data_IF_703146769035
#
_entry.id   IF_703146769035
#
_cell.length_a   1.000
_cell.length_b   1.000
_cell.length_c   1.000
_cell.angle_alpha   90.00
_cell.angle_beta   90.00
_cell.angle_gamma   90.00
#
_symmetry.space_group_name_H-M   'P 1'
#
loop_
_entity.id
_entity.type
_entity.pdbx_description
1 polymer ?
#
# COMPACT_ATOMS: atom_id res chain seq x y z
N UNK A 1 17.58 1.74 -4.90
CA UNK A 1 18.81 2.82 -5.16
C UNK A 1 19.54 2.83 -3.73
N UNK A 2 20.40 3.97 -3.78
CA UNK A 2 21.08 4.03 -2.59
C UNK A 2 20.79 5.17 -1.64
N UNK A 3 19.71 5.80 -1.82
CA UNK A 3 18.67 6.41 -1.12
C UNK A 3 17.80 5.60 -0.42
N UNK A 4 17.07 4.83 -1.05
CA UNK A 4 15.95 3.58 -0.73
C UNK A 4 16.47 2.32 -0.01
N UNK A 5 17.74 2.35 -0.04
CA UNK A 5 18.77 1.68 1.03
C UNK A 5 19.48 1.79 2.46
N UNK A 6 19.22 3.37 2.61
CA UNK A 6 19.78 3.88 3.35
C UNK A 6 18.58 4.69 4.38
N UNK A 7 17.22 4.72 3.52
CA UNK A 7 16.22 5.11 4.33
C UNK A 7 15.43 3.53 4.96
N UNK A 8 15.42 2.60 4.57
CA UNK A 8 15.36 1.24 4.93
C UNK A 8 15.85 0.97 6.14
N UNK A 9 17.29 1.80 5.81
CA UNK A 9 18.06 1.30 7.10
C UNK A 9 17.92 2.28 8.66
N UNK A 10 17.61 3.30 8.44
CA UNK A 10 18.04 4.40 9.14
C UNK A 10 16.18 5.04 9.87
N UNK A 11 15.28 5.08 8.39
CA UNK A 11 13.85 5.62 8.75
C UNK A 11 12.94 4.56 8.43
N UNK A 12 12.81 3.21 7.97
CA UNK A 12 11.47 3.17 7.51
C UNK A 12 10.93 2.27 9.02
N UNK A 13 11.81 2.08 10.01
CA UNK A 13 11.70 1.61 11.48
C UNK A 13 10.55 2.55 12.00
N UNK A 14 10.05 3.61 11.55
CA UNK A 14 9.35 4.39 12.15
C UNK A 14 8.19 5.11 11.41
N UNK A 15 9.19 5.16 9.95
CA UNK A 15 8.62 6.43 8.49
C UNK A 15 7.96 5.23 7.90
N UNK A 16 6.40 5.73 7.07
CA UNK A 16 6.47 4.69 6.17
C UNK A 16 6.82 6.48 4.65
N UNK A 17 7.20 5.64 3.60
CA UNK A 17 7.42 6.28 2.24
C UNK A 17 7.46 6.18 1.11
N UNK A 18 6.62 6.06 0.32
CA UNK A 18 6.64 5.07 -1.11
C UNK A 18 6.07 3.57 -0.82
N UNK A 19 5.76 3.88 0.42
CA UNK A 19 4.97 2.43 0.06
C UNK A 19 5.83 1.28 1.22
N UNK A 20 7.32 1.67 1.89
CA UNK A 20 8.12 0.89 2.57
C UNK A 20 7.86 1.42 3.75
N UNK A 21 7.95 0.82 5.11
CA UNK A 21 8.44 1.24 6.13
C UNK A 21 6.82 1.00 7.27
N UNK A 22 7.13 1.46 8.42
CA UNK A 22 5.81 1.66 9.22
C UNK A 22 5.46 2.54 9.37
N UNK A 23 4.15 3.20 9.99
CA UNK A 23 3.48 4.32 10.53
C UNK A 23 3.86 4.32 11.94
N UNK A 24 4.57 4.61 12.93
CA UNK A 24 4.87 5.47 14.38
C UNK A 24 5.03 7.21 14.22
N UNK A 25 5.63 7.57 12.94
CA UNK A 25 5.89 8.71 12.65
C UNK A 25 5.07 9.17 10.99
N UNK A 26 5.42 10.82 10.94
CA UNK A 26 4.29 10.97 9.55
C UNK A 26 4.98 10.21 8.53
N UNK A 27 3.97 10.08 7.59
CA UNK A 27 4.31 9.60 6.00
C UNK A 27 5.00 11.14 5.36
N UNK A 28 5.97 10.02 4.98
CA UNK A 28 7.14 10.57 4.25
C UNK A 28 6.78 10.77 2.94
N UNK A 29 6.13 10.26 2.38
CA UNK A 29 5.64 10.01 0.90
C UNK A 29 5.76 11.51 -0.14
N UNK A 30 4.88 12.35 0.97
CA UNK A 30 5.12 13.82 0.47
C UNK A 30 6.05 14.91 0.75
N UNK A 31 6.73 14.12 0.83
CA UNK A 31 8.60 14.54 1.10
C UNK A 31 8.86 15.41 -0.08
N UNK A 32 8.28 14.97 -1.34
CA UNK A 32 8.81 15.65 -2.67
C UNK A 32 8.20 17.45 -2.44
N UNK A 33 7.28 18.02 -1.82
CA UNK A 33 6.82 18.97 -1.64
C UNK A 33 7.44 19.88 -1.16
N UNK A 34 8.41 19.40 -0.05
CA UNK A 34 9.12 19.99 0.74
C UNK A 34 10.33 20.79 0.48
N UNK A 35 10.44 21.86 1.04
CA UNK A 35 12.20 22.28 1.00
C UNK A 35 13.09 21.08 1.85
N UNK A 36 13.99 20.98 0.55
CA UNK A 36 15.06 20.08 1.48
C UNK A 36 15.79 20.67 2.93
N UNK A 37 15.76 22.06 2.67
CA UNK A 37 16.57 21.62 4.15
C UNK A 37 15.62 22.16 5.36
N UNK A 38 14.82 21.70 4.65
CA UNK A 38 13.42 21.79 6.06
C UNK A 38 13.30 20.07 6.61
N UNK A 39 14.08 19.45 5.88
CA UNK A 39 14.28 17.99 5.42
C UNK A 39 15.62 17.43 6.00
N UNK A 40 16.37 18.20 6.10
CA UNK A 40 17.73 18.00 6.74
C UNK A 40 17.38 18.90 8.15
N UNK A 41 16.90 20.26 8.40
CA UNK A 41 16.42 20.27 9.88
C UNK A 41 15.77 19.39 10.66
N UNK A 42 15.03 18.50 9.88
CA UNK A 42 14.06 17.57 10.89
C UNK A 42 14.78 16.51 11.01
N UNK A 43 15.64 15.99 10.21
CA UNK A 43 16.81 14.93 10.86
C UNK A 43 17.78 15.37 11.77
N UNK A 44 18.48 17.04 11.09
CA UNK A 44 19.36 17.15 12.56
C UNK A 44 18.95 17.39 13.52
N UNK A 45 17.47 17.84 14.02
CA UNK A 45 16.91 18.68 15.35
C UNK A 45 15.55 17.81 15.38
N UNK A 46 14.92 16.50 15.46
CA UNK A 46 14.07 16.02 15.41
C UNK A 46 13.16 16.35 16.75
N UNK A 47 13.57 17.04 17.59
CA UNK A 47 12.79 17.61 18.57
C UNK A 47 12.20 19.44 18.40
N UNK A 48 12.79 19.67 18.03
CA UNK A 48 12.78 21.28 17.33
C UNK A 48 11.51 21.53 16.65
N UNK A 49 10.75 20.69 15.97
CA UNK A 49 9.34 20.61 15.58
C UNK A 49 8.69 19.25 15.78
N UNK A 50 7.97 18.62 16.97
CA UNK A 50 7.48 17.19 16.84
C UNK A 50 5.75 17.79 15.71
N UNK A 51 5.79 17.19 14.59
CA UNK A 51 4.30 17.08 13.89
C UNK A 51 3.50 16.81 15.11
N UNK A 52 1.93 17.60 14.69
CA UNK A 52 0.82 17.20 16.13
C UNK A 52 -0.09 15.86 15.29
N UNK A 53 -0.12 15.15 16.85
CA UNK A 53 -0.66 13.72 16.87
C UNK A 53 0.54 12.97 16.49
N UNK A 54 1.73 13.39 16.52
CA UNK A 54 3.06 12.31 17.21
C UNK A 54 4.03 12.50 18.05
N UNK A 55 3.06 13.46 19.06
CA UNK A 55 3.85 13.53 20.42
C UNK A 55 3.98 12.46 21.17
N UNK A 56 5.25 12.47 21.93
CA UNK A 56 6.10 11.17 21.98
C UNK A 56 5.04 10.97 23.48
N UNK A 57 4.50 9.85 24.11
CA UNK A 57 3.60 9.65 25.44
C UNK A 57 4.33 8.22 26.02
N UNK A 58 4.72 8.82 27.27
CA UNK A 58 5.35 8.03 27.93
C UNK A 58 3.86 7.34 29.33
N UNK A 59 3.96 6.32 29.11
CA UNK A 59 3.11 5.50 30.34
C UNK A 59 3.56 4.54 31.41
N UNK A 60 3.65 4.72 32.50
CA UNK A 60 4.06 4.09 33.54
C UNK A 60 2.84 3.53 33.80
N UNK A 61 3.15 1.75 33.95
CA UNK A 61 2.01 1.41 34.40
C UNK A 61 2.14 0.87 35.89
N UNK A 62 1.09 0.77 36.86
CA UNK A 62 0.98 0.12 38.01
C UNK A 62 1.81 -1.31 38.46
N UNK A 63 1.47 -2.16 37.34
CA UNK A 63 2.49 -2.87 37.14
C UNK A 63 3.94 -3.00 36.80
N UNK A 64 4.29 -1.45 37.18
CA UNK A 64 5.88 -0.86 36.88
C UNK A 64 6.59 -0.83 35.71
N UNK A 65 6.07 -1.26 34.31
CA UNK A 65 6.52 -0.84 33.29
C UNK A 65 6.72 0.32 32.85
N UNK A 66 6.97 0.72 31.82
CA UNK A 66 7.50 2.18 31.08
C UNK A 66 7.32 1.85 29.80
N UNK A 67 6.23 2.16 28.70
CA UNK A 67 5.89 2.44 28.05
C UNK A 67 6.07 3.73 27.16
N UNK A 68 6.70 3.94 26.12
CA UNK A 68 7.20 4.97 25.18
C UNK A 68 6.77 5.15 24.08
N UNK A 69 5.75 5.69 23.71
CA UNK A 69 5.01 5.69 22.14
C UNK A 69 4.20 6.38 21.81
N UNK A 70 3.96 6.52 20.48
CA UNK A 70 2.86 7.68 19.51
C UNK A 70 1.04 7.11 20.04
N UNK A 71 0.52 7.56 20.63
CA UNK A 71 -1.04 7.63 20.84
C UNK A 71 -1.65 7.41 19.48
N UNK A 72 -1.78 5.95 19.01
CA UNK A 72 -3.27 6.21 18.18
C UNK A 72 -4.33 5.89 18.56
N UNK A 73 -5.14 6.00 19.41
CA UNK A 73 -6.65 6.20 20.21
C UNK A 73 -6.51 6.27 21.28
N UNK A 74 -7.14 7.08 21.56
CA UNK A 74 -8.17 7.17 23.31
C UNK A 74 -9.35 6.46 23.06
N UNK A 75 -9.52 5.85 24.13
CA UNK A 75 -11.14 5.95 25.10
C UNK A 75 -10.93 6.09 26.64
N UNK A 76 -12.29 6.28 27.21
CA UNK A 76 -12.69 6.01 28.46
C UNK A 76 -12.05 5.06 29.17
N UNK A 77 -11.79 4.03 28.80
CA UNK A 77 -10.93 2.65 29.45
C UNK A 77 -10.08 2.36 29.01
N UNK A 78 -9.55 2.33 27.68
CA UNK A 78 -8.27 2.27 27.02
C UNK A 78 -7.78 3.07 26.39
N UNK A 79 -5.79 3.43 26.36
CA UNK A 79 -5.35 3.97 25.06
C UNK A 79 -4.98 2.56 24.40
N UNK A 80 -4.61 3.12 22.88
CA UNK A 80 -4.05 2.49 21.86
C UNK A 80 -2.07 2.65 21.46
N UNK A 81 -1.29 2.77 22.21
CA UNK A 81 0.05 2.89 21.90
C UNK A 81 0.74 1.97 20.79
N UNK A 82 1.18 3.24 19.27
CA UNK A 82 2.12 2.65 18.66
C UNK A 82 3.71 2.44 19.27
N UNK A 83 4.43 1.78 18.76
CA UNK A 83 5.68 1.67 19.35
C UNK A 83 6.14 1.30 17.85
N UNK A 84 7.30 1.45 17.91
CA UNK A 84 8.51 1.01 16.89
C UNK A 84 8.29 -0.56 15.90
N UNK A 85 8.70 -0.34 14.82
CA UNK A 85 8.07 -1.34 13.89
C UNK A 85 6.83 -1.80 13.82
N UNK A 86 6.32 -0.88 13.87
CA UNK A 86 4.35 -0.93 13.64
C UNK A 86 4.06 -1.80 14.40
N UNK A 87 4.41 -2.22 15.80
CA UNK A 87 3.81 -2.54 17.00
C UNK A 87 2.67 -1.83 17.38
N UNK A 88 1.70 -1.99 17.88
CA UNK A 88 0.50 -1.70 18.65
C UNK A 88 0.36 -2.26 19.97
N UNK A 89 -0.07 -1.78 20.87
CA UNK A 89 0.23 -2.02 22.41
C UNK A 89 -1.54 -1.27 22.97
N UNK A 90 -2.32 -1.83 23.32
CA UNK A 90 -3.70 -1.65 24.41
C UNK A 90 -3.10 -1.28 25.70
N UNK A 91 -3.77 -0.86 26.44
CA UNK A 91 -3.50 0.02 27.99
C UNK A 91 -4.65 0.07 28.00
N UNK A 92 -4.97 -0.37 28.95
CA UNK A 92 -6.09 0.07 29.85
C UNK A 92 -6.07 0.55 30.95
N UNK A 93 -7.15 1.84 30.98
CA UNK A 93 -6.75 3.11 32.05
C UNK A 93 -6.65 2.78 33.20
N UNK A 94 -7.13 1.60 33.73
CA UNK A 94 -7.02 0.94 35.04
C UNK A 94 -5.45 0.53 35.68
N UNK A 95 -5.16 0.18 34.49
CA UNK A 95 -3.50 0.10 34.77
C UNK A 95 -2.38 0.66 34.67
N UNK A 96 -2.94 2.07 34.32
CA UNK A 96 -2.20 3.54 34.34
C UNK A 96 -1.91 3.66 35.19
N UNK A 97 -0.37 4.19 35.94
CA UNK A 97 -0.31 4.96 36.69
C UNK A 97 -0.19 6.43 36.88
N UNK A 98 0.37 6.52 35.74
CA UNK A 98 1.00 8.06 35.13
C UNK A 98 1.09 7.91 33.94
N UNK A 99 -0.05 8.87 32.61
CA UNK A 99 0.95 9.42 31.50
C UNK A 99 1.03 10.75 31.23
N UNK A 100 2.27 11.05 30.24
CA UNK A 100 3.18 12.31 30.13
C UNK A 100 3.09 12.29 29.00
N UNK A 101 2.29 13.48 28.13
CA UNK A 101 3.56 13.92 27.09
C UNK A 101 5.09 14.42 26.99
N UNK A 102 6.09 13.86 26.37
CA UNK A 102 7.25 14.87 26.53
C UNK A 102 7.25 15.63 24.81
N UNK A 103 8.49 16.63 25.41
CA UNK A 103 8.79 17.35 24.01
C UNK A 103 9.74 16.93 23.40
N UNK A 104 10.16 15.78 23.78
CA UNK A 104 11.30 15.10 23.17
C UNK A 104 10.64 14.06 22.35
N UNK A 105 11.33 13.81 20.79
CA UNK A 105 10.38 13.23 19.74
C UNK A 105 10.90 11.69 19.59
N UNK A 106 10.39 10.81 19.32
CA UNK A 106 10.57 9.63 19.71
C UNK A 106 12.34 9.29 18.38
N UNK A 107 12.32 10.24 17.46
CA UNK A 107 13.09 10.41 16.49
C UNK A 107 14.23 10.70 17.13
N UNK A 108 15.45 9.87 16.86
CA UNK A 108 16.36 9.90 17.46
C UNK A 108 17.42 11.01 17.64
N UNK A 109 17.90 11.67 18.20
CA UNK A 109 18.73 12.53 17.96
C UNK A 109 19.85 12.39 17.63
N UNK A 110 20.66 11.49 18.25
CA UNK A 110 21.69 10.33 17.28
C UNK A 110 21.93 10.70 15.97
N UNK A 111 20.83 10.48 15.14
CA UNK A 111 20.67 10.57 13.56
C UNK A 111 21.36 11.36 13.23
N UNK A 112 21.83 12.99 13.10
CA UNK A 112 22.27 13.67 12.87
C UNK A 112 23.57 13.31 12.99
N UNK A 113 24.16 12.77 14.08
CA UNK A 113 25.46 12.35 14.24
C UNK A 113 25.69 11.40 13.55
N UNK A 114 24.59 10.17 13.67
CA UNK A 114 25.05 8.79 13.14
C UNK A 114 24.80 8.95 11.06
N UNK A 115 24.20 9.39 10.89
CA UNK A 115 24.09 8.99 9.47
C UNK A 115 25.31 10.57 8.35
N UNK A 116 26.34 9.59 7.34
CA UNK A 116 27.12 10.72 6.96
C UNK A 116 26.19 11.47 6.03
N UNK A 117 27.02 12.94 5.62
CA UNK A 117 25.99 13.53 4.42
C UNK A 117 25.91 13.50 3.16
N UNK A 118 26.45 12.24 3.00
CA UNK A 118 26.20 11.98 1.75
C UNK A 118 25.01 10.45 1.72
N UNK A 119 25.04 9.92 2.94
CA UNK A 119 23.64 9.17 3.32
C UNK A 119 22.35 10.60 3.44
N UNK A 120 22.65 10.97 4.12
CA UNK A 120 21.31 11.79 4.15
C UNK A 120 21.25 12.75 2.73
N UNK A 121 21.62 13.17 1.74
CA UNK A 121 21.61 13.93 0.25
C UNK A 121 20.79 12.33 -0.66
N UNK A 122 21.25 11.31 0.15
CA UNK A 122 20.73 10.06 -0.54
C UNK A 122 19.07 9.88 -0.38
N UNK A 123 19.05 10.15 1.31
CA UNK A 123 17.87 9.74 1.64
C UNK A 123 16.82 11.06 1.00
N UNK A 124 17.11 12.24 1.10
CA UNK A 124 16.69 13.03 0.66
C UNK A 124 16.23 13.21 -0.77
N UNK A 125 17.65 12.84 -1.83
CA UNK A 125 17.24 12.49 -3.31
C UNK A 125 15.61 11.56 -3.36
N UNK A 126 16.01 10.97 -2.85
CA UNK A 126 14.65 9.43 -2.84
C UNK A 126 13.43 9.60 -2.21
N UNK A 127 13.41 10.71 -1.23
CA UNK A 127 12.35 11.34 -0.28
C UNK A 127 11.70 12.14 -1.42
N UNK A 128 12.41 12.73 -2.07
CA UNK A 128 11.99 13.89 -2.86
C UNK A 128 11.64 13.15 -4.22
N UNK A 129 11.66 12.30 -4.63
CA UNK A 129 11.07 11.59 -5.84
C UNK A 129 9.79 11.48 -5.66
N UNK A 130 8.76 11.86 -6.58
CA UNK A 130 7.47 11.54 -6.56
C UNK A 130 7.07 10.44 -6.40
N UNK A 131 6.50 9.50 -5.71
CA UNK A 131 6.20 8.57 -5.94
C UNK A 131 5.98 7.77 -7.30
N UNK A 132 6.11 6.76 -7.62
CA UNK A 132 6.10 6.13 -8.79
C UNK A 132 5.09 4.96 -8.89
N UNK A 133 4.86 4.57 -7.54
CA UNK A 133 3.81 3.36 -7.15
C UNK A 133 2.72 3.98 -6.31
N UNK A 134 1.87 3.22 -6.72
CA UNK A 134 0.69 3.21 -5.64
C UNK A 134 -0.15 2.09 -5.60
N UNK A 135 -0.19 1.53 -4.41
CA UNK A 135 -0.48 0.39 -3.89
C UNK A 135 -1.88 0.91 -3.66
N UNK A 136 -2.57 -0.17 -4.56
CA UNK A 136 -4.17 -0.16 -5.24
C UNK A 136 -4.94 -1.39 -3.70
N UNK A 137 -3.65 -2.70 -3.58
CA UNK A 137 -4.36 -3.82 -2.37
C UNK A 137 -2.12 -4.73 -2.28
N UNK A 138 -2.48 -4.38 -1.19
CA UNK A 138 -1.40 -5.35 -0.12
C UNK A 138 -1.93 -5.61 1.50
N UNK A 139 -2.34 -6.36 1.65
CA UNK A 139 -2.86 -7.25 2.86
C UNK A 139 -4.33 -6.13 3.74
N UNK A 140 -4.48 -5.07 2.45
CA UNK A 140 -5.93 -4.51 2.97
C UNK A 140 -7.12 -5.02 3.34
N UNK A 141 -7.72 -5.34 4.79
CA UNK A 141 -8.77 -5.99 4.47
C UNK A 141 -10.17 -4.90 4.27
N UNK A 142 -10.00 -3.42 4.60
CA UNK A 142 -10.44 -2.75 3.78
C UNK A 142 -11.38 -2.88 2.09
N UNK A 143 -10.47 -3.26 1.10
CA UNK A 143 -11.25 -4.25 -0.13
C UNK A 143 -11.98 -4.87 -0.02
N UNK A 144 -12.20 -5.49 0.96
CA UNK A 144 -13.53 -6.72 0.93
C UNK A 144 -14.84 -5.66 0.77
N UNK A 145 -14.88 -4.40 1.94
CA UNK A 145 -16.12 -3.37 1.54
C UNK A 145 -15.77 -2.46 0.52
N UNK A 146 -14.62 -2.54 -0.12
CA UNK A 146 -15.13 -1.79 -1.40
C UNK A 146 -15.25 -2.25 -2.52
N UNK A 147 -15.08 -4.27 -2.31
CA UNK A 147 -15.53 -4.89 -3.65
C UNK A 147 -17.19 -5.29 -3.13
N UNK A 148 -18.11 -4.05 -3.30
CA UNK A 148 -19.45 -5.09 -2.93
C UNK A 148 -20.45 -4.83 -3.34
N UNK A 149 -19.74 -4.97 -5.13
CA UNK A 149 -21.43 -5.88 -6.04
C UNK A 149 -20.46 -6.91 -6.64
N UNK A 150 -21.82 -7.79 -7.30
CA UNK A 150 -21.21 -9.40 -7.86
C UNK A 150 -21.81 -10.30 -7.00
N UNK A 151 -21.91 -11.23 -7.42
CA UNK A 151 -22.72 -12.34 -6.81
C UNK A 151 -21.76 -13.28 -6.26
N UNK A 152 -20.36 -13.35 -6.41
CA UNK A 152 -19.15 -13.50 -5.34
C UNK A 152 -18.99 -13.37 -4.17
N UNK A 153 -17.95 -14.14 -3.85
CA UNK A 153 -17.42 -13.29 -2.04
C UNK A 153 -15.98 -12.84 -2.54
N UNK A 154 -15.72 -12.02 -1.93
CA UNK A 154 -14.33 -11.41 -1.42
C UNK A 154 -13.62 -12.17 -0.14
N UNK A 155 -12.77 -12.46 -0.03
CA UNK A 155 -12.16 -12.56 1.47
C UNK A 155 -10.54 -12.38 1.85
N UNK A 156 -10.13 -12.11 2.72
CA UNK A 156 -8.58 -12.30 3.06
C UNK A 156 -8.22 -13.73 2.75
N UNK A 157 -6.89 -14.28 2.72
CA UNK A 157 -6.28 -15.13 2.56
C UNK A 157 -4.95 -15.13 3.40
N UNK A 158 -4.73 -16.08 4.70
CA UNK A 158 -3.29 -16.05 5.40
C UNK A 158 -2.93 -16.78 4.93
N UNK A 159 -2.66 -18.19 4.53
CA UNK A 159 -2.27 -19.03 3.95
C UNK A 159 -1.54 -18.76 2.27
N UNK A 160 -2.19 -18.96 1.43
CA UNK A 160 -2.40 -18.62 0.46
C UNK A 160 -1.40 -16.97 -0.42
N UNK A 161 -0.46 -16.55 -0.19
CA UNK A 161 0.03 -15.43 -0.36
C UNK A 161 1.46 -15.31 -1.08
N UNK A 162 1.73 -14.06 -1.53
CA UNK A 162 2.97 -13.72 -2.36
C UNK A 162 3.85 -12.84 -1.01
N UNK A 163 3.18 -11.95 -0.63
CA UNK A 163 4.03 -10.67 0.48
C UNK A 163 3.19 -10.58 1.66
N UNK A 164 3.42 -10.20 2.26
CA UNK A 164 2.99 -10.16 3.67
C UNK A 164 2.24 -10.52 4.20
N UNK A 165 0.74 -9.96 4.94
CA UNK A 165 0.30 -10.99 5.88
C UNK A 165 -1.05 -12.21 5.08
N UNK A 166 -1.67 -11.34 4.09
CA UNK A 166 -2.56 -12.32 3.63
C UNK A 166 -2.94 -12.00 2.12
N UNK A 167 -3.71 -12.55 1.42
CA UNK A 167 -3.98 -12.33 -0.19
C UNK A 167 -5.42 -11.81 -0.31
N UNK A 168 -6.00 -11.50 -1.26
CA UNK A 168 -7.84 -11.69 -1.95
C UNK A 168 -7.60 -12.41 -2.58
N UNK A 169 -9.04 -13.23 -2.12
CA UNK A 169 -9.46 -14.72 -2.20
C UNK A 169 -11.14 -14.78 -3.16
N UNK A 170 -10.74 -14.89 -4.35
CA UNK A 170 -12.53 -14.70 -4.74
C UNK A 170 -12.76 -15.88 -5.89
N UNK A 171 -13.27 -16.75 -5.10
CA UNK A 171 -14.32 -17.74 -5.18
C UNK A 171 -14.97 -17.29 -6.64
N UNK A 172 -15.55 -18.06 -7.77
CA UNK A 172 -16.90 -17.70 -8.85
C UNK A 172 -18.02 -16.91 -8.15
N UNK A 173 -18.52 -16.18 -9.20
CA UNK A 173 -17.99 -15.87 -10.08
C UNK A 173 -16.99 -14.40 -10.59
N UNK A 174 -17.34 -13.84 -9.64
CA UNK A 174 -17.14 -12.44 -9.18
C UNK A 174 -17.18 -11.20 -8.22
N UNK A 175 -15.86 -10.40 -7.51
CA UNK A 175 -16.56 -9.41 -6.98
C UNK A 175 -16.12 -8.63 -7.27
N UNK A 176 -16.76 -7.17 -7.50
CA UNK A 176 -16.20 -5.90 -8.10
C UNK A 176 -16.55 -4.46 -7.67
N UNK A 177 -15.72 -3.67 -7.69
CA UNK A 177 -17.02 -2.63 -7.70
C UNK A 177 -16.02 -1.62 -8.63
N UNK A 178 -17.15 -0.93 -9.94
CA UNK A 178 -16.50 0.45 -11.02
C UNK A 178 -16.31 1.35 -10.39
N UNK A 179 -16.34 1.73 -9.00
CA UNK A 179 -16.01 3.10 -8.45
C UNK A 179 -15.79 2.24 -6.87
N UNK A 180 -14.39 2.37 -6.38
CA UNK A 180 -13.40 2.14 -5.49
C UNK A 180 -13.54 3.61 -4.60
N UNK A 181 -14.13 3.94 -3.42
CA UNK A 181 -13.73 5.21 -2.63
C UNK A 181 -12.54 5.36 -3.34
N UNK A 182 -12.05 6.90 -3.55
CA UNK A 182 -10.82 7.50 -3.26
C UNK A 182 -10.22 7.12 -4.79
N UNK A 183 -10.71 6.32 -5.55
CA UNK A 183 -9.93 5.90 -7.06
C UNK A 183 -10.43 7.19 -8.14
N UNK A 184 -9.34 7.34 -8.39
CA UNK A 184 -9.22 8.20 -9.98
C UNK A 184 -8.05 8.25 -10.39
N UNK A 185 -7.75 6.95 -10.59
CA UNK A 185 -6.31 7.13 -11.76
C UNK A 185 -5.77 7.17 -12.75
N UNK A 186 -5.29 8.37 -13.28
CA UNK A 186 -5.25 8.57 -14.64
C UNK A 186 -3.85 7.92 -15.40
N UNK A 187 -4.43 7.02 -16.56
CA UNK A 187 -3.63 6.19 -17.23
C UNK A 187 -3.10 7.31 -18.72
N UNK A 188 -1.99 7.41 -18.46
CA UNK A 188 -1.39 7.98 -19.80
C UNK A 188 -0.24 7.39 -20.44
N UNK A 189 0.16 8.02 -21.76
CA UNK A 189 1.34 7.55 -22.44
C UNK A 189 2.75 8.23 -21.46
N UNK A 190 2.34 9.59 -21.37
CA UNK A 190 4.01 10.50 -20.45
C UNK A 190 3.43 10.95 -18.85
N UNK A 191 2.68 10.08 -17.94
CA UNK A 191 2.43 10.35 -16.79
C UNK A 191 3.14 11.56 -16.25
N UNK A 192 2.43 12.69 -15.47
CA UNK A 192 2.98 13.38 -14.78
C UNK A 192 2.06 12.58 -13.05
N UNK A 193 2.74 13.62 -12.63
CA UNK A 193 2.38 13.31 -10.50
C UNK A 193 1.33 13.48 -10.84
N UNK A 194 1.36 11.96 -9.89
CA UNK A 194 -0.15 11.36 -9.72
C UNK A 194 -1.11 10.76 -10.85
N UNK A 195 -0.27 10.42 -12.12
CA UNK A 195 -0.95 9.99 -12.83
C UNK A 195 0.18 8.34 -12.98
N UNK A 196 -0.16 7.62 -14.08
CA UNK A 196 0.39 6.30 -13.99
C UNK A 196 0.30 5.62 -15.69
N UNK A 197 0.89 4.46 -15.33
CA UNK A 197 0.88 3.64 -16.84
C UNK A 197 0.59 2.59 -17.05
N UNK A 198 1.62 1.47 -15.86
CA UNK A 198 1.82 0.13 -15.89
C UNK A 198 0.88 -0.29 -14.64
N UNK A 199 0.35 -1.04 -14.88
CA UNK A 199 0.13 -1.94 -13.61
C UNK A 199 1.11 -3.22 -13.19
N UNK A 200 0.92 -3.50 -12.17
CA UNK A 200 1.58 -4.99 -11.89
C UNK A 200 0.65 -5.19 -10.47
N UNK A 201 0.69 -6.76 -10.95
CA UNK A 201 -0.16 -7.43 -9.90
C UNK A 201 0.17 -9.05 -9.74
N UNK A 202 0.06 -9.51 -8.64
CA UNK A 202 0.13 -11.18 -8.71
C UNK A 202 -0.83 -11.77 -8.39
N UNK A 203 -1.09 -13.01 -9.42
CA UNK A 203 -2.39 -13.52 -9.53
C UNK A 203 -1.84 -15.17 -9.20
N UNK A 204 -2.89 -15.98 -9.17
CA UNK A 204 -2.80 -17.99 -8.71
C UNK A 204 -3.83 -18.18 -8.85
N UNK A 205 -4.08 -18.87 -9.68
CA UNK A 205 -5.23 -20.15 -10.40
C UNK A 205 -4.99 -21.83 -10.49
N UNK A 206 -4.82 -21.82 -9.38
CA UNK A 206 -4.36 -23.94 -9.07
C UNK A 206 -5.43 -24.74 -9.56
N UNK A 207 -6.53 -24.16 -9.45
CA UNK A 207 -7.70 -25.62 -9.89
C UNK A 207 -9.08 -24.41 -10.35
N UNK A 208 -8.70 -23.53 -10.97
CA UNK A 208 -9.32 -22.37 -11.79
C UNK A 208 -9.36 -23.10 -13.07
N UNK A 209 -10.46 -22.52 -14.37
CA UNK A 209 -10.03 -22.67 -15.53
C UNK A 209 -8.93 -21.54 -15.87
N UNK A 210 -9.17 -20.34 -15.44
CA UNK A 210 -8.43 -19.30 -15.71
C UNK A 210 -8.41 -17.98 -14.52
N UNK A 211 -7.90 -17.13 -14.59
CA UNK A 211 -8.32 -15.99 -13.91
C UNK A 211 -8.14 -14.80 -14.87
N UNK A 212 -8.99 -13.76 -14.32
CA UNK A 212 -9.38 -12.40 -15.04
C UNK A 212 -9.58 -11.35 -13.97
N UNK A 213 -8.72 -10.21 -14.24
CA UNK A 213 -9.24 -8.89 -13.61
C UNK A 213 -9.29 -7.87 -14.80
N UNK A 214 -10.24 -7.38 -14.52
CA UNK A 214 -11.44 -6.36 -15.21
C UNK A 214 -11.05 -5.21 -14.57
N UNK A 215 -10.76 -3.69 -15.80
CA UNK A 215 -10.34 -2.32 -14.97
C UNK A 215 -11.62 -1.52 -15.83
N UNK A 216 -12.45 -0.97 -14.59
CA UNK A 216 -13.29 0.24 -14.89
C UNK A 216 -12.89 1.51 -15.22
N UNK A 217 -13.46 2.78 -16.48
CA UNK A 217 -12.49 3.10 -17.09
C UNK A 217 -13.84 4.52 -16.27
N UNK A 218 -13.43 5.45 -15.53
CA UNK A 218 -14.61 6.51 -15.20
C UNK A 218 -15.63 5.87 -14.98
N UNK A 219 -15.59 4.79 -14.03
CA UNK A 219 -17.12 3.77 -13.39
C UNK A 219 -17.87 3.50 -14.57
N UNK A 220 -17.00 2.96 -15.22
CA UNK A 220 -17.90 1.69 -16.54
C UNK A 220 -16.67 0.72 -16.75
N UNK A 221 -17.91 -0.27 -16.89
CA UNK A 221 -17.54 -1.43 -17.32
C UNK A 221 -17.08 -1.42 -18.81
N UNK A 222 -15.78 -2.04 -19.26
CA UNK A 222 -15.78 -2.68 -20.85
C UNK A 222 -17.04 -3.31 -21.43
N UNK A 223 -17.21 -2.97 -22.67
CA UNK A 223 -19.04 -3.57 -23.26
C UNK A 223 -18.23 -5.12 -23.27
N UNK A 224 -18.97 -5.96 -23.41
CA UNK A 224 -18.58 -7.50 -23.46
C UNK A 224 -18.13 -7.46 -24.85
N UNK A 225 -18.16 -7.22 -26.17
CA UNK A 225 -17.61 -7.16 -27.31
C UNK A 225 -15.79 -6.76 -27.33
N UNK A 226 -15.49 -5.98 -26.05
CA UNK A 226 -14.17 -5.04 -26.40
C UNK A 226 -13.73 -5.74 -25.54
N UNK A 227 -12.47 -6.43 -25.69
CA UNK A 227 -10.55 -6.50 -24.92
C UNK A 227 -10.31 -5.75 -24.49
N UNK A 228 -10.46 -4.01 -24.33
CA UNK A 228 -9.84 -3.60 -23.75
C UNK A 228 -10.32 -3.07 -22.56
N UNK A 229 -9.42 -3.41 -21.57
CA UNK A 229 -9.72 -3.33 -19.93
C UNK A 229 -10.35 -4.39 -19.16
N UNK A 230 -9.98 -5.59 -20.14
CA UNK A 230 -9.39 -6.82 -19.88
C UNK A 230 -8.19 -7.29 -19.77
N UNK A 231 -7.85 -8.14 -18.68
CA UNK A 231 -6.58 -9.20 -19.01
C UNK A 231 -7.12 -10.85 -18.71
N UNK A 232 -6.56 -11.99 -19.15
CA UNK A 232 -6.94 -13.05 -18.28
C UNK A 232 -5.57 -13.76 -18.88
N UNK A 233 -5.97 -14.92 -18.01
CA UNK A 233 -4.71 -16.04 -17.95
C UNK A 233 -6.00 -17.71 -17.87
N UNK A 234 -5.32 -18.56 -18.87
CA UNK A 234 -5.73 -19.67 -18.70
C UNK A 234 -7.22 -19.85 -19.88
N UNK A 235 -7.93 -20.60 -19.59
CA UNK A 235 -9.50 -20.39 -20.58
C UNK A 235 -10.30 -19.34 -20.56
N UNK A 236 -11.14 -18.30 -20.93
CA UNK A 236 -11.68 -17.03 -20.58
C UNK A 236 -13.19 -18.47 -21.02
N UNK A 237 -13.68 -18.63 -19.41
CA UNK A 237 -15.45 -19.30 -19.90
C UNK A 237 -16.19 -17.80 -19.43
N UNK A 238 -16.04 -16.40 -19.76
CA UNK A 238 -17.06 -15.82 -19.51
C UNK A 238 -17.32 -15.14 -20.95
N UNK A 239 -18.40 -14.45 -21.07
CA UNK A 239 -18.71 -14.02 -22.42
C UNK A 239 -18.14 -12.54 -22.67
N UNK A 240 -16.88 -12.50 -22.30
CA UNK A 240 -16.42 -10.73 -22.48
C UNK A 240 -15.11 -11.09 -22.91
N UNK A 241 -14.59 -10.36 -24.43
CA UNK A 241 -13.47 -10.45 -24.63
C UNK A 241 -12.40 -10.27 -24.10
N UNK A 242 -11.71 -10.46 -24.22
CA UNK A 242 -10.75 -9.90 -22.91
C UNK A 242 -9.18 -10.45 -23.51
N UNK A 243 -7.90 -9.56 -23.20
CA UNK A 243 -6.35 -9.81 -24.04
C UNK A 243 -5.93 -10.94 -23.11
N UNK A 244 -5.59 -11.91 -23.57
CA UNK A 244 -4.86 -12.98 -22.87
C UNK A 244 -3.96 -12.94 -23.22
N UNK A 245 -3.17 -13.46 -21.43
CA UNK A 245 -1.72 -13.01 -21.52
C UNK A 245 -1.26 -14.34 -21.27
N UNK A 246 -1.12 -15.50 -20.90
CA UNK A 246 -0.97 -16.75 -21.00
C UNK A 246 -2.26 -17.67 -21.11
N UNK A 247 -1.96 -18.73 -21.90
CA UNK A 247 -2.62 -19.92 -22.29
C UNK A 247 -3.33 -20.59 -21.39
N UNK A 248 -2.18 -20.77 -20.56
CA UNK A 248 -2.62 -21.64 -19.52
C UNK A 248 -3.02 -21.36 -17.83
N UNK A 249 -3.82 -21.31 -16.91
CA UNK A 249 -4.36 -20.47 -15.52
C UNK A 249 -2.58 -21.15 -14.42
N UNK A 250 -2.21 -19.71 -14.18
CA UNK A 250 -0.92 -19.43 -13.49
C UNK A 250 -1.32 -20.75 -12.18
N UNK A 251 -1.17 -21.83 -11.88
CA UNK A 251 -0.73 -22.87 -11.19
C UNK A 251 0.05 -22.03 -10.03
N UNK A 252 0.96 -21.94 -9.90
CA UNK A 252 1.85 -20.91 -8.57
C UNK A 252 1.60 -19.41 -9.25
N UNK A 253 1.90 -18.40 -7.62
CA UNK A 253 1.62 -17.51 -7.93
C UNK A 253 2.80 -16.59 -9.26
N UNK A 254 1.99 -15.85 -9.71
CA UNK A 254 2.83 -14.94 -11.23
C UNK A 254 2.56 -13.69 -11.35
N UNK A 255 3.57 -13.20 -11.70
CA UNK A 255 3.59 -11.44 -11.70
C UNK A 255 3.06 -11.16 -13.03
N UNK A 256 2.41 -10.07 -13.20
CA UNK A 256 1.77 -9.99 -14.28
C UNK A 256 2.32 -8.24 -14.60
N UNK A 257 2.74 -7.64 -15.26
CA UNK A 257 3.15 -6.65 -15.70
C UNK A 257 2.32 -5.74 -16.88
N UNK A 258 1.56 -4.94 -16.92
CA UNK A 258 1.43 -4.35 -18.28
C UNK A 258 1.44 -3.20 -18.41
N UNK A 259 1.84 -2.49 -19.89
CA UNK A 259 1.58 -1.03 -20.23
C UNK A 259 0.57 -1.21 -20.76
N UNK A 260 -0.97 -0.19 -19.22
CA UNK A 260 -2.19 0.11 -19.69
C UNK A 260 -2.54 0.94 -20.73
N UNK A 261 -1.81 1.94 -20.82
CA UNK A 261 -1.93 2.75 -21.89
C UNK A 261 -1.00 2.71 -23.13
N UNK A 262 -0.23 1.39 -23.30
CA UNK A 262 0.09 0.61 -24.62
C UNK A 262 -1.20 -0.16 -24.83
N UNK A 263 -1.92 -1.21 -24.10
CA UNK A 263 -3.25 -2.46 -24.49
C UNK A 263 -4.43 -1.13 -24.69
N UNK A 264 -4.79 -0.09 -23.47
CA UNK A 264 -5.96 0.71 -23.98
C UNK A 264 -6.03 2.16 -24.22
N UNK A 265 -4.97 2.73 -24.58
CA UNK A 265 -4.92 4.27 -24.04
C UNK A 265 -5.09 5.01 -22.73
N UNK A 266 -5.75 6.30 -23.02
CA UNK A 266 -6.08 7.21 -21.96
C UNK A 266 -7.13 6.44 -21.04
N UNK A 267 -7.01 6.26 -19.86
CA UNK A 267 -7.86 5.78 -18.94
C UNK A 267 -8.06 6.58 -17.74
N UNK A 268 -9.11 6.43 -17.06
CA UNK A 268 -9.38 6.93 -15.93
C UNK A 268 -9.89 5.42 -14.76
N UNK A 269 -8.76 5.08 -14.01
CA UNK A 269 -8.87 3.94 -13.17
C UNK A 269 -9.86 3.91 -11.84
N UNK A 270 -11.14 3.77 -11.62
CA UNK A 270 -12.04 4.06 -10.65
C UNK A 270 -12.60 2.81 -10.12
N UNK A 271 -12.18 1.77 -11.02
CA UNK A 271 -12.84 -0.10 -10.09
C UNK A 271 -11.66 -1.10 -10.47
N UNK A 272 -12.18 -2.36 -9.74
CA UNK A 272 -11.46 -3.67 -10.20
C UNK A 272 -12.70 -4.56 -10.49
N UNK A 273 -12.73 -5.69 -11.39
CA UNK A 273 -13.13 -7.05 -10.93
C UNK A 273 -12.64 -7.98 -10.96
N UNK A 274 -11.72 -8.29 -9.83
CA UNK A 274 -11.07 -9.51 -9.56
C UNK A 274 -12.43 -11.10 -10.24
N UNK A 275 -12.00 -11.61 -10.94
CA UNK A 275 -12.66 -12.69 -11.92
C UNK A 275 -12.40 -14.31 -11.78
N UNK A 276 -12.77 -15.24 -10.89
CA UNK A 276 -12.99 -16.45 -10.85
C UNK A 276 -13.50 -16.98 -11.85
N UNK A 277 -12.65 -17.64 -13.19
CA UNK A 277 -12.95 -18.52 -13.92
C UNK A 277 -13.08 -20.01 -14.13
N UNK A 278 -14.30 -20.42 -13.18
CA UNK A 278 -14.40 -21.92 -13.19
C UNK A 278 -13.92 -22.67 -11.71
N UNK A 279 -13.23 -21.45 -11.06
CA UNK A 279 -12.45 -21.83 -9.56
C UNK A 279 -12.03 -21.02 -9.02
N UNK A 280 -11.63 -21.32 -7.52
CA UNK A 280 -11.11 -19.75 -6.86
C UNK A 280 -9.85 -19.38 -7.36
N UNK A 281 -9.62 -18.26 -7.38
CA UNK A 281 -8.55 -17.68 -7.83
C UNK A 281 -7.80 -16.66 -6.49
N UNK A 282 -6.63 -16.27 -6.77
CA UNK A 282 -5.95 -15.31 -5.53
C UNK A 282 -5.15 -13.78 -6.72
N UNK A 283 -5.35 -12.95 -5.38
CA UNK A 283 -4.98 -11.88 -6.20
C UNK A 283 -3.69 -11.15 -5.24
N UNK A 284 -2.48 -10.74 -5.16
CA UNK A 284 -1.75 -10.43 -4.15
C UNK A 284 -1.09 -8.82 -4.96
N UNK A 285 -0.23 -7.99 -4.38
CA UNK A 285 0.13 -6.82 -4.75
C UNK A 285 -0.29 -6.29 -5.83
N UNK A 286 -1.47 -6.04 -6.00
CA UNK A 286 -2.00 -5.09 -7.00
C UNK A 286 -1.72 -3.67 -6.96
N UNK A 287 -1.25 -2.89 -7.95
CA UNK A 287 -0.22 -1.54 -7.95
C UNK A 287 -0.24 -1.01 -9.37
N UNK A 288 0.00 0.24 -9.66
CA UNK A 288 -0.03 1.18 -10.53
C UNK A 288 1.51 1.66 -10.69
N UNK A 289 1.83 2.28 -11.48
CA UNK A 289 3.72 2.28 -11.50
C UNK A 289 3.33 3.71 -12.39
N UNK A 290 4.18 5.12 -12.13
CA UNK A 290 4.12 5.58 -13.12
C UNK A 290 5.69 5.43 -14.12
N UNK A 291 6.68 4.86 -13.91
CA UNK A 291 7.65 4.18 -15.13
C UNK A 291 7.65 2.38 -14.69
N UNK A 292 7.98 1.65 -15.80
CA UNK A 292 8.20 -0.02 -16.03
C UNK A 292 8.69 -0.18 -14.67
N UNK A 293 8.04 -0.93 -13.75
CA UNK A 293 8.42 -1.84 -12.65
C UNK A 293 9.38 -2.45 -13.30
N UNK A 294 10.74 -3.34 -12.58
CA UNK A 294 11.09 -4.34 -12.02
C UNK A 294 10.57 -5.53 -12.31
N UNK A 295 10.96 -6.58 -12.95
CA UNK A 295 10.58 -7.76 -13.01
C UNK A 295 10.85 -8.29 -11.23
#
# INVERSE_FOLDING_TARGET
SAGHNSFIKNCATCHKAHGTGFTLGPDLTSEFRRAEETIVQDILAPSSKIAGGYETYVIETKDGRVLSGVLASESGSSLALNLPEGQQLDVLRKDIKTIKSLDVSLMPESLGISLKPKEIANIIAWLQQPPTRKVLFEDNPKILDWLSQGDGKATMDTIEKISGLASLKIPPPQRYSSTIPNWSFKIREEPDLGEFRYLRLAWKAPNANGVMIELANDGKWPEPNNAKGRYFSGKNTSKWQAKQLKKLPPKEWTIVIRDLWKDFGNLTLTGIAPTALGGPVWFDQIELYRTKPNK
#
